data_IF_942752667473
#
_entry.id   IF_942752667473
#
_cell.length_a   1.000
_cell.length_b   1.000
_cell.length_c   1.000
_cell.angle_alpha   90.00
_cell.angle_beta   90.00
_cell.angle_gamma   90.00
#
_symmetry.space_group_name_H-M   'P 1'
#
loop_
_entity.id
_entity.type
_entity.pdbx_description
1 polymer ?
#
# COMPACT_ATOMS: atom_id res chain seq x y z
N UNK A 1 -4.73 -8.34 -0.78
CA UNK A 1 -5.07 -7.72 0.99
C UNK A 1 -4.83 -9.34 1.39
N UNK A 2 -4.01 -9.68 2.43
CA UNK A 2 -4.04 -10.86 3.48
C UNK A 2 -5.17 -10.95 3.98
N UNK A 3 -5.57 -12.16 4.61
CA UNK A 3 -6.81 -12.00 5.55
C UNK A 3 -6.21 -13.62 6.45
N UNK A 4 -5.96 -13.35 7.37
CA UNK A 4 -5.53 -14.52 8.51
C UNK A 4 -7.07 -14.74 9.22
N UNK A 5 -7.49 -15.91 9.47
CA UNK A 5 -8.64 -16.71 10.12
C UNK A 5 -7.71 -17.22 11.61
N UNK A 6 -8.50 -16.81 12.54
CA UNK A 6 -8.58 -17.42 13.63
C UNK A 6 -9.91 -18.34 14.29
N UNK A 7 -9.51 -19.81 14.75
CA UNK A 7 -10.67 -20.08 14.89
C UNK A 7 -11.05 -20.14 16.52
N UNK A 8 -12.06 -19.20 16.55
CA UNK A 8 -12.57 -18.69 18.46
C UNK A 8 -13.20 -20.19 18.46
N UNK A 9 -13.88 -20.42 19.78
CA UNK A 9 -14.68 -21.03 20.18
C UNK A 9 -16.28 -21.04 19.41
N UNK A 10 -16.47 -22.71 19.60
CA UNK A 10 -17.90 -23.25 18.76
C UNK A 10 -17.78 -23.17 17.09
N UNK A 11 -18.16 -21.89 16.53
CA UNK A 11 -18.61 -21.96 15.52
C UNK A 11 -18.16 -20.82 15.00
N UNK A 12 -17.60 -19.71 15.90
CA UNK A 12 -16.95 -18.80 15.70
C UNK A 12 -15.84 -18.30 15.13
N UNK A 13 -15.50 -17.52 14.10
CA UNK A 13 -14.45 -17.38 13.05
C UNK A 13 -14.19 -16.01 13.58
N UNK A 14 -11.97 -15.23 13.65
CA UNK A 14 -12.00 -14.29 13.30
C UNK A 14 -11.38 -14.03 12.24
N UNK A 15 -11.74 -13.06 11.20
CA UNK A 15 -11.01 -12.39 10.49
C UNK A 15 -10.48 -11.53 10.97
N UNK A 16 -8.56 -11.23 10.26
CA UNK A 16 -7.53 -10.53 10.83
C UNK A 16 -7.13 -10.04 9.32
N UNK A 17 -7.07 -8.39 8.77
CA UNK A 17 -6.45 -7.63 8.08
C UNK A 17 -6.80 -6.42 8.24
N UNK A 18 -5.47 -5.69 7.77
CA UNK A 18 -4.54 -4.24 7.94
C UNK A 18 -5.26 -4.38 9.66
N UNK A 19 -5.78 -3.30 9.69
CA UNK A 19 -6.30 -2.78 11.19
C UNK A 19 -7.26 -3.17 11.53
N UNK A 20 -8.05 -4.00 10.61
CA UNK A 20 -9.40 -4.71 11.38
C UNK A 20 -9.44 -6.08 11.20
N UNK A 21 -10.50 -6.09 12.75
CA UNK A 21 -11.15 -7.15 13.04
C UNK A 21 -12.73 -7.56 12.64
N UNK A 22 -12.72 -8.91 11.98
CA UNK A 22 -14.04 -9.08 11.54
C UNK A 22 -14.78 -10.91 12.27
N UNK A 23 -15.41 -10.60 13.26
CA UNK A 23 -15.99 -12.07 13.66
C UNK A 23 -17.33 -12.24 12.87
N UNK A 24 -16.53 -13.47 12.42
CA UNK A 24 -18.03 -14.06 11.47
C UNK A 24 -19.13 -16.09 12.76
N UNK A 25 -20.36 -15.36 12.78
CA UNK A 25 -20.93 -17.12 13.57
C UNK A 25 -21.68 -17.64 12.88
N UNK A 26 -22.07 -18.79 13.12
CA UNK A 26 -23.22 -19.64 12.48
C UNK A 26 -24.00 -19.37 13.16
N UNK A 27 -26.02 -19.08 12.79
CA UNK A 27 -26.89 -18.91 13.55
C UNK A 27 -27.01 -19.90 14.29
N UNK A 28 -28.05 -20.38 15.65
CA UNK A 28 -28.44 -21.15 16.50
C UNK A 28 -28.73 -22.38 15.76
N UNK A 29 -29.48 -22.48 14.50
CA UNK A 29 -29.79 -23.09 13.52
C UNK A 29 -28.96 -24.08 12.82
N UNK A 30 -27.66 -23.89 12.74
CA UNK A 30 -26.50 -24.44 12.41
C UNK A 30 -25.61 -24.22 13.72
N UNK A 31 -25.97 -24.55 14.44
CA UNK A 31 -24.98 -25.08 15.94
C UNK A 31 -24.21 -23.70 16.20
N UNK A 32 -24.21 -22.57 15.84
CA UNK A 32 -23.30 -21.34 16.34
C UNK A 32 -24.01 -20.87 17.39
N UNK A 33 -23.67 -19.78 17.91
CA UNK A 33 -24.01 -18.87 19.01
C UNK A 33 -25.19 -17.41 18.23
N UNK A 34 -25.02 -17.27 17.35
CA UNK A 34 -25.80 -15.87 16.38
C UNK A 34 -25.49 -15.01 16.97
N UNK A 35 -24.00 -15.01 17.02
CA UNK A 35 -23.21 -13.30 17.92
C UNK A 35 -22.95 -12.54 16.85
N UNK A 36 -22.56 -12.81 15.55
CA UNK A 36 -22.49 -11.87 15.00
C UNK A 36 -23.35 -12.96 13.14
N UNK A 37 -23.25 -11.75 12.11
CA UNK A 37 -23.40 -12.25 10.78
C UNK A 37 -22.15 -13.32 10.12
N UNK A 38 -23.25 -14.57 9.25
CA UNK A 38 -22.15 -15.26 8.78
C UNK A 38 -21.14 -15.03 7.81
N UNK A 39 -20.60 -15.61 7.73
CA UNK A 39 -19.48 -15.76 6.38
C UNK A 39 -19.64 -14.88 4.85
N UNK A 40 -21.47 -15.56 4.14
CA UNK A 40 -21.82 -14.80 3.12
C UNK A 40 -22.89 -13.99 3.70
N UNK A 41 -23.24 -13.59 4.51
CA UNK A 41 -24.17 -12.40 5.05
C UNK A 41 -22.73 -11.06 4.96
N UNK A 42 -22.13 -11.00 5.25
CA UNK A 42 -20.82 -9.91 4.78
C UNK A 42 -20.72 -10.06 3.51
N UNK A 43 -20.67 -11.23 2.42
CA UNK A 43 -20.26 -11.23 1.38
C UNK A 43 -21.36 -10.10 0.68
N UNK A 44 -22.44 -10.21 0.80
CA UNK A 44 -24.01 -10.00 0.84
C UNK A 44 -23.81 -8.16 1.31
N UNK A 45 -23.55 -8.25 2.22
CA UNK A 45 -23.13 -6.86 2.79
C UNK A 45 -22.93 -5.83 1.63
N UNK A 46 -21.19 -6.98 1.58
CA UNK A 46 -19.92 -6.00 1.40
C UNK A 46 -20.56 -5.31 -0.41
N UNK A 47 -21.61 -6.07 -1.04
CA UNK A 47 -21.90 -5.80 -2.41
C UNK A 47 -23.17 -4.26 -2.32
N UNK A 48 -23.88 -4.40 -0.96
CA UNK A 48 -25.01 -3.00 -0.76
C UNK A 48 -23.90 -2.06 -0.78
N UNK A 49 -23.00 -2.07 0.08
CA UNK A 49 -21.85 -1.18 0.89
C UNK A 49 -21.44 -0.72 -0.74
N UNK A 50 -20.76 -1.68 -1.01
CA UNK A 50 -20.32 -0.86 -2.86
C UNK A 50 -20.96 0.09 -3.27
N UNK A 51 -22.70 -0.59 -3.71
CA UNK A 51 -23.02 0.39 -4.15
C UNK A 51 -22.97 1.63 -3.86
N UNK A 52 -23.49 1.81 -2.65
CA UNK A 52 -23.81 2.59 -1.34
C UNK A 52 -22.35 3.65 -1.72
N UNK A 53 -22.00 3.22 -1.51
CA UNK A 53 -20.10 4.32 -1.75
C UNK A 53 -20.07 4.63 -3.24
N UNK A 54 -20.42 4.17 -4.30
CA UNK A 54 -20.52 4.63 -5.80
C UNK A 54 -21.10 5.46 -5.53
N UNK A 55 -22.58 5.50 -4.91
CA UNK A 55 -23.81 6.32 -4.78
C UNK A 55 -23.00 7.98 -4.28
N UNK A 56 -22.52 7.59 -2.86
CA UNK A 56 -21.91 8.63 -2.34
C UNK A 56 -20.87 9.19 -2.98
N UNK A 57 -19.91 8.69 -3.95
CA UNK A 57 -19.02 9.49 -4.57
C UNK A 57 -19.91 10.44 -5.60
N UNK A 58 -20.58 9.98 -6.04
CA UNK A 58 -20.86 10.58 -6.82
C UNK A 58 -21.72 11.83 -6.47
N UNK A 59 -21.90 11.88 -5.11
CA UNK A 59 -22.86 13.22 -4.81
C UNK A 59 -22.13 13.93 -4.22
N UNK A 60 -21.07 13.44 -3.62
CA UNK A 60 -19.83 13.69 -2.90
C UNK A 60 -19.19 15.14 -4.42
N UNK A 61 -19.08 14.37 -5.42
CA UNK A 61 -17.88 15.34 -6.52
C UNK A 61 -19.27 15.92 -6.75
N UNK A 62 -20.46 16.50 -6.32
CA UNK A 62 -21.49 17.72 -7.11
C UNK A 62 -22.45 17.89 -5.94
N UNK A 63 -21.37 18.17 -4.79
CA UNK A 63 -22.16 18.53 -3.78
C UNK A 63 -23.76 18.34 -3.54
N UNK A 64 -24.37 17.19 -4.16
CA UNK A 64 -25.40 16.48 -3.79
C UNK A 64 -25.58 16.02 -2.29
N UNK A 65 -26.82 16.41 -1.62
CA UNK A 65 -26.88 16.06 -0.31
C UNK A 65 -27.01 14.26 -0.06
N UNK A 66 -26.27 13.08 0.42
CA UNK A 66 -27.02 11.68 0.21
C UNK A 66 -28.41 11.86 1.90
N UNK A 67 -29.08 12.76 2.32
CA UNK A 67 -30.11 12.88 2.89
C UNK A 67 -31.17 12.42 1.97
N UNK A 68 -32.00 11.25 2.46
CA UNK A 68 -33.14 10.56 1.58
C UNK A 68 -32.76 9.97 0.71
N UNK A 69 -31.37 9.28 0.55
CA UNK A 69 -31.19 8.32 -0.38
C UNK A 69 -30.99 7.38 0.27
N UNK A 70 -31.91 6.10 0.06
CA UNK A 70 -31.50 5.07 0.62
C UNK A 70 -31.63 3.54 -0.44
N UNK A 71 -30.39 2.22 -0.10
CA UNK A 71 -30.23 1.69 -1.02
C UNK A 71 -30.67 0.48 0.18
N UNK A 72 -31.11 -0.85 -0.77
CA UNK A 72 -32.13 -2.04 0.02
C UNK A 72 -31.26 -2.67 -0.99
N UNK A 73 -30.47 -4.04 -0.44
CA UNK A 73 -29.59 -5.68 -0.73
C UNK A 73 -30.92 -6.72 -0.18
N UNK A 74 -31.43 -7.73 -1.72
CA UNK A 74 -32.01 -8.63 -1.29
C UNK A 74 -31.61 -9.62 -2.32
N UNK A 75 -31.43 -11.13 -1.76
CA UNK A 75 -30.79 -11.86 -2.59
C UNK A 75 -32.27 -12.78 -2.71
N UNK A 76 -32.44 -13.25 -4.07
CA UNK A 76 -33.80 -13.82 -4.53
C UNK A 76 -32.70 -15.52 -4.60
N UNK A 77 -33.46 -16.36 -4.41
CA UNK A 77 -32.29 -17.48 -3.90
C UNK A 77 -33.29 -18.81 -5.55
N UNK A 78 -32.36 -19.36 -6.73
CA UNK A 78 -33.01 -20.24 -7.37
C UNK A 78 -33.76 -21.37 -6.48
N UNK A 79 -35.03 -21.79 -6.66
CA UNK A 79 -35.61 -22.93 -5.90
C UNK A 79 -34.90 -24.11 -6.35
N UNK A 80 -34.46 -24.53 -7.58
CA UNK A 80 -33.23 -26.14 -7.88
C UNK A 80 -32.00 -25.41 -7.75
N UNK A 81 -31.56 -24.57 -7.67
CA UNK A 81 -30.37 -24.43 -7.80
C UNK A 81 -29.88 -23.12 -6.21
N UNK A 82 -29.59 -23.86 -5.32
CA UNK A 82 -29.10 -22.62 -4.03
C UNK A 82 -28.42 -21.94 -4.77
N UNK A 83 -27.28 -21.85 -5.31
CA UNK A 83 -25.88 -20.94 -5.63
C UNK A 83 -26.53 -20.64 -7.11
N UNK A 84 -27.39 -20.51 -7.38
CA UNK A 84 -27.96 -19.03 -8.31
C UNK A 84 -28.73 -18.62 -7.69
N UNK A 85 -28.12 -17.07 -7.62
CA UNK A 85 -28.83 -16.35 -6.94
C UNK A 85 -29.06 -14.58 -7.72
N UNK A 86 -29.74 -13.87 -7.41
CA UNK A 86 -30.60 -12.77 -8.32
C UNK A 86 -29.98 -12.00 -7.27
N UNK A 87 -28.83 -11.02 -6.91
CA UNK A 87 -28.72 -10.26 -5.90
C UNK A 87 -29.41 -8.68 -6.38
N UNK A 88 -30.60 -8.54 -5.75
CA UNK A 88 -31.16 -7.56 -5.97
C UNK A 88 -31.05 -6.40 -5.23
N UNK A 89 -29.99 -5.03 -6.34
CA UNK A 89 -30.43 -3.45 -5.40
C UNK A 89 -31.01 -2.52 -5.58
N UNK A 90 -31.96 -2.24 -4.92
CA UNK A 90 -32.85 -1.61 -5.02
C UNK A 90 -32.66 0.04 -4.79
N UNK A 91 -32.62 1.22 -5.17
CA UNK A 91 -32.37 2.80 -4.83
C UNK A 91 -32.87 3.57 -4.72
N UNK A 92 -33.71 4.09 -3.68
CA UNK A 92 -34.85 5.27 -3.25
C UNK A 92 -33.92 6.39 -3.29
N UNK A 93 -34.54 7.20 -3.94
CA UNK A 93 -33.72 8.72 -4.36
C UNK A 93 -34.76 9.56 -4.37
N UNK A 94 -34.41 11.07 -3.82
CA UNK A 94 -35.69 12.10 -3.38
C UNK A 94 -35.97 12.62 -4.86
N UNK A 95 -37.21 12.91 -4.84
CA UNK A 95 -38.18 13.29 -5.70
C UNK A 95 -37.47 14.54 -6.51
N UNK A 96 -36.68 15.31 -5.86
CA UNK A 96 -36.52 16.82 -6.07
C UNK A 96 -35.04 16.61 -7.05
N UNK A 97 -34.27 15.71 -6.81
CA UNK A 97 -33.16 15.15 -7.70
C UNK A 97 -33.29 15.41 -8.89
N UNK A 98 -32.89 16.04 -10.19
CA UNK A 98 -32.63 15.86 -11.67
C UNK A 98 -32.50 14.70 -11.98
N UNK A 99 -33.46 14.06 -13.21
CA UNK A 99 -33.49 12.82 -14.14
C UNK A 99 -31.86 13.03 -14.26
N UNK A 100 -31.04 13.97 -14.67
CA UNK A 100 -29.40 13.48 -14.96
C UNK A 100 -28.74 13.36 -14.27
N UNK A 101 -28.68 13.86 -12.42
CA UNK A 101 -28.73 13.26 -11.39
C UNK A 101 -28.74 11.61 -10.83
N UNK A 102 -30.57 11.12 -11.28
CA UNK A 102 -30.64 9.94 -11.01
C UNK A 102 -29.84 9.20 -11.82
N UNK A 103 -30.24 9.39 -13.30
CA UNK A 103 -29.41 8.42 -14.31
C UNK A 103 -27.79 8.28 -14.02
N UNK A 104 -26.80 9.66 -13.52
CA UNK A 104 -25.72 9.50 -12.75
C UNK A 104 -25.92 8.45 -11.82
N UNK A 105 -26.05 8.39 -10.82
CA UNK A 105 -25.92 7.84 -9.47
C UNK A 105 -26.49 6.28 -10.13
N UNK A 106 -27.15 6.01 -11.10
CA UNK A 106 -27.88 4.93 -11.49
C UNK A 106 -26.05 4.09 -12.26
N UNK A 107 -25.97 4.68 -12.93
CA UNK A 107 -24.52 4.49 -13.60
C UNK A 107 -23.74 4.51 -13.65
N UNK A 108 -23.06 5.52 -11.81
CA UNK A 108 -21.78 5.28 -10.90
C UNK A 108 -22.15 3.64 -10.38
N UNK A 109 -23.51 3.12 -10.03
CA UNK A 109 -24.09 2.11 -9.03
C UNK A 109 -23.15 0.96 -10.18
N UNK A 110 -23.30 1.32 -11.29
CA UNK A 110 -23.07 -0.23 -12.41
C UNK A 110 -21.38 -0.01 -12.10
N UNK A 111 -20.68 0.71 -12.06
CA UNK A 111 -19.23 0.62 -11.58
C UNK A 111 -18.95 -0.36 -10.01
N UNK A 112 -19.64 -0.50 -9.22
CA UNK A 112 -19.44 -1.47 -8.17
C UNK A 112 -18.67 -2.49 -8.32
N UNK A 113 -17.31 -2.55 -7.77
CA UNK A 113 -16.37 -3.41 -8.02
C UNK A 113 -16.43 -5.08 -7.41
N UNK A 114 -17.37 -5.15 -6.26
CA UNK A 114 -18.23 -6.53 -6.12
C UNK A 114 -18.33 -6.80 -6.86
N UNK A 115 -19.62 -6.06 -7.67
CA UNK A 115 -20.68 -7.11 -8.77
C UNK A 115 -19.95 -7.21 -9.78
N UNK A 116 -18.66 -6.27 -10.47
CA UNK A 116 -18.27 -6.16 -11.83
C UNK A 116 -17.34 -7.64 -11.27
N UNK A 117 -16.67 -7.64 -10.04
CA UNK A 117 -16.02 -8.74 -9.52
C UNK A 117 -16.61 -10.38 -9.98
N UNK A 118 -17.61 -10.77 -9.00
CA UNK A 118 -18.83 -11.71 -8.95
C UNK A 118 -18.97 -11.62 -10.73
N UNK A 119 -19.16 -10.53 -11.46
CA UNK A 119 -19.99 -10.96 -12.92
C UNK A 119 -18.55 -11.86 -13.82
N UNK A 120 -17.65 -11.30 -13.62
CA UNK A 120 -16.50 -11.56 -14.48
C UNK A 120 -16.18 -13.07 -13.95
N UNK A 121 -16.30 -13.90 -12.78
CA UNK A 121 -16.49 -14.98 -12.18
C UNK A 121 -14.92 -15.63 -11.29
N UNK A 122 -14.57 -15.00 -10.52
CA UNK A 122 -12.83 -14.95 -9.87
C UNK A 122 -13.04 -16.70 -9.78
N UNK A 123 -11.85 -17.14 -9.95
CA UNK A 123 -11.91 -18.68 -9.82
C UNK A 123 -10.81 -18.77 -8.00
N UNK A 124 -11.76 -19.91 -7.88
CA UNK A 124 -11.33 -20.16 -6.45
C UNK A 124 -10.19 -21.23 -6.45
N UNK A 125 -8.50 -20.97 -6.03
CA UNK A 125 -7.85 -21.84 -5.97
C UNK A 125 -7.56 -22.19 -4.22
N UNK A 126 -7.65 -23.21 -4.13
CA UNK A 126 -7.23 -24.05 -2.84
C UNK A 126 -6.25 -24.91 -2.87
N UNK A 127 -4.73 -24.45 -1.88
CA UNK A 127 -3.86 -25.50 -2.03
C UNK A 127 -3.86 -25.57 -0.70
N UNK A 128 -2.89 -26.56 -0.21
CA UNK A 128 -2.23 -26.88 1.13
C UNK A 128 -1.00 -26.78 1.26
N UNK A 129 -0.49 -25.95 1.65
CA UNK A 129 1.03 -25.52 2.12
C UNK A 129 1.44 -25.83 3.34
N UNK A 130 2.56 -25.95 3.63
CA UNK A 130 3.69 -26.27 4.57
C UNK A 130 3.09 -25.08 6.12
N UNK A 131 3.47 -24.04 5.70
CA UNK A 131 3.55 -22.63 6.27
C UNK A 131 3.06 -21.81 5.42
N UNK A 132 1.99 -21.05 5.62
CA UNK A 132 1.66 -19.75 5.41
C UNK A 132 2.16 -18.87 5.16
N UNK A 133 3.36 -18.52 6.32
CA UNK A 133 4.00 -17.13 6.32
C UNK A 133 5.37 -17.68 5.03
N UNK A 134 5.64 -18.76 4.96
CA UNK A 134 6.78 -19.30 3.78
C UNK A 134 6.52 -18.87 2.67
N UNK A 135 5.32 -19.07 2.27
CA UNK A 135 5.18 -19.30 0.80
C UNK A 135 4.61 -17.04 0.19
N UNK A 136 5.53 -16.61 0.36
CA UNK A 136 5.36 -15.10 0.18
C UNK A 136 4.86 -14.47 -1.31
N UNK A 137 5.63 -15.74 -2.11
CA UNK A 137 5.40 -15.22 -3.82
C UNK A 137 4.35 -15.53 -4.04
N UNK A 138 3.41 -16.34 -3.66
CA UNK A 138 1.60 -16.15 -4.51
C UNK A 138 1.06 -15.44 -4.54
N UNK A 139 1.46 -14.31 -3.99
CA UNK A 139 0.38 -13.02 -3.97
C UNK A 139 0.89 -12.64 -5.24
N UNK A 140 1.66 -12.40 -5.82
CA UNK A 140 2.14 -12.15 -7.10
C UNK A 140 1.80 -13.15 -8.54
N UNK A 141 0.47 -13.13 -8.58
CA UNK A 141 -0.33 -13.87 -9.64
C UNK A 141 0.44 -13.60 -11.04
N UNK A 142 1.94 -13.03 -11.49
CA UNK A 142 2.66 -13.19 -12.52
C UNK A 142 3.36 -13.88 -12.38
N UNK A 143 3.81 -15.27 -12.60
CA UNK A 143 5.38 -15.76 -12.70
C UNK A 143 5.26 -15.82 -14.54
N UNK A 144 6.60 -14.67 -14.36
CA UNK A 144 6.90 -14.29 -15.48
C UNK A 144 7.14 -15.83 -16.10
N UNK A 145 7.00 -16.35 -17.69
CA UNK A 145 7.09 -17.37 -18.25
C UNK A 145 8.73 -17.33 -18.08
N UNK A 146 9.61 -18.27 -17.74
CA UNK A 146 11.03 -18.51 -17.40
C UNK A 146 11.53 -18.60 -18.59
N UNK A 147 11.17 -19.14 -19.78
CA UNK A 147 11.97 -19.26 -21.24
C UNK A 147 11.43 -17.53 -22.29
N UNK A 148 10.62 -16.56 -21.31
CA UNK A 148 10.82 -15.51 -22.14
C UNK A 148 11.87 -13.86 -21.47
N UNK A 149 12.20 -13.52 -22.69
CA UNK A 149 13.79 -12.89 -22.11
C UNK A 149 13.31 -11.64 -23.03
N UNK A 150 12.77 -10.60 -22.04
CA UNK A 150 11.98 -9.17 -22.96
C UNK A 150 12.75 -8.22 -22.45
N UNK A 151 13.85 -7.68 -23.70
CA UNK A 151 14.16 -6.61 -23.36
C UNK A 151 13.89 -5.06 -23.77
N UNK A 152 13.60 -4.38 -22.75
CA UNK A 152 13.47 -3.01 -22.81
C UNK A 152 15.00 -1.97 -22.87
N UNK A 153 14.48 -0.94 -23.95
CA UNK A 153 15.69 -0.29 -24.02
C UNK A 153 16.18 0.81 -22.59
N UNK A 154 17.05 0.55 -22.83
CA UNK A 154 18.20 1.10 -21.37
C UNK A 154 18.24 0.04 -20.02
N UNK A 155 17.84 -0.60 -20.15
CA UNK A 155 18.10 -1.94 -19.02
C UNK A 155 18.74 -2.91 -19.31
N UNK A 156 19.51 -3.56 -18.13
CA UNK A 156 20.68 -4.00 -18.60
C UNK A 156 20.65 -6.07 -18.45
N UNK A 157 19.23 -5.95 -18.30
CA UNK A 157 18.58 -7.53 -17.83
C UNK A 157 17.17 -7.60 -18.31
N UNK A 158 16.35 -8.81 -18.85
CA UNK A 158 15.20 -8.74 -19.09
C UNK A 158 14.10 -8.98 -17.93
N UNK A 159 13.06 -7.93 -18.49
CA UNK A 159 12.17 -7.82 -17.39
C UNK A 159 11.64 -9.17 -16.59
N UNK A 160 12.02 -10.01 -17.26
CA UNK A 160 11.02 -11.05 -16.32
C UNK A 160 12.39 -11.93 -15.22
N UNK A 161 13.92 -11.99 -15.73
CA UNK A 161 14.79 -11.55 -14.69
C UNK A 161 14.61 -10.87 -13.31
N UNK A 162 14.52 -9.79 -14.01
CA UNK A 162 14.57 -8.74 -13.37
C UNK A 162 13.47 -8.65 -12.38
N UNK A 163 12.51 -9.11 -12.33
CA UNK A 163 11.47 -9.10 -11.76
C UNK A 163 11.83 -10.64 -10.64
N UNK A 164 12.21 -11.29 -11.51
CA UNK A 164 12.32 -13.08 -10.37
C UNK A 164 13.31 -12.42 -9.52
N UNK A 165 14.62 -11.31 -9.38
CA UNK A 165 15.27 -10.88 -8.99
C UNK A 165 14.72 -10.34 -7.53
N UNK A 166 13.78 -9.34 -8.24
CA UNK A 166 13.39 -8.11 -7.79
C UNK A 166 12.70 -8.85 -6.03
N UNK A 167 11.44 -9.48 -6.75
CA UNK A 167 10.29 -10.28 -5.88
C UNK A 167 11.26 -11.44 -5.19
N UNK A 168 12.17 -11.64 -5.23
CA UNK A 168 12.89 -12.77 -4.67
C UNK A 168 13.38 -12.03 -3.40
N UNK A 169 14.66 -11.27 -3.73
CA UNK A 169 15.21 -10.22 -2.52
C UNK A 169 13.77 -10.10 -1.63
N UNK A 170 12.94 -9.50 -2.01
CA UNK A 170 11.91 -8.50 -1.14
C UNK A 170 11.46 -9.93 -0.56
N UNK A 171 11.18 -10.88 -0.69
CA UNK A 171 10.94 -12.16 0.31
C UNK A 171 11.80 -13.03 0.97
N UNK A 172 13.41 -13.07 0.67
CA UNK A 172 14.10 -12.91 1.79
C UNK A 172 14.32 -11.98 2.73
N UNK A 173 13.82 -10.93 2.73
CA UNK A 173 13.84 -10.05 3.71
C UNK A 173 12.45 -9.96 4.30
N UNK A 174 11.42 -10.84 4.05
CA UNK A 174 10.11 -11.18 4.88
C UNK A 174 9.37 -10.26 4.36
N UNK A 175 9.55 -9.34 3.35
CA UNK A 175 8.64 -8.39 2.73
C UNK A 175 7.45 -9.24 1.59
N UNK A 176 6.26 -9.27 1.86
CA UNK A 176 5.56 -10.10 1.36
C UNK A 176 4.58 -8.53 0.16
N UNK A 177 5.03 -9.02 -0.93
CA UNK A 177 4.53 -7.78 -2.33
C UNK A 177 3.19 -8.41 -2.39
N UNK A 178 1.81 -7.56 -2.25
CA UNK A 178 0.63 -7.65 -3.01
C UNK A 178 0.60 -6.71 -4.17
N UNK A 179 0.09 -7.28 -4.80
CA UNK A 179 -0.63 -6.17 -5.96
C UNK A 179 -1.67 -5.83 -5.77
N UNK A 180 -2.02 -4.64 -5.20
CA UNK A 180 -3.62 -4.06 -5.10
C UNK A 180 -4.52 -3.41 -6.23
N UNK A 181 -4.06 -2.89 -6.96
CA UNK A 181 -4.59 -2.34 -7.99
C UNK A 181 -3.99 -2.70 -9.86
N UNK A 182 -4.74 -2.79 -10.62
CA UNK A 182 -3.89 -2.98 -12.23
C UNK A 182 -4.57 -1.86 -12.94
N UNK A 183 -3.94 -0.93 -14.29
CA UNK A 183 -4.68 0.09 -14.59
C UNK A 183 -4.05 -0.45 -16.37
N UNK A 184 -5.31 -0.55 -17.41
CA UNK A 184 -3.92 0.12 -18.32
C UNK A 184 -5.39 0.89 -19.34
N UNK A 185 -5.21 2.24 -19.78
CA UNK A 185 -6.03 2.90 -19.97
C UNK A 185 -6.48 3.24 -21.25
N UNK A 186 -5.38 3.24 -21.77
CA UNK A 186 -4.60 2.89 -23.40
C UNK A 186 -3.87 1.80 -23.54
N UNK A 187 -3.82 1.56 -25.04
CA UNK A 187 -2.92 0.68 -25.80
C UNK A 187 -1.10 0.95 -24.36
N UNK A 188 -0.45 0.15 -24.81
CA UNK A 188 0.99 0.36 -24.06
C UNK A 188 0.96 1.32 -22.89
N UNK A 189 0.39 1.42 -21.50
CA UNK A 189 0.16 2.31 -21.35
C UNK A 189 -0.34 1.49 -19.26
N UNK A 190 0.21 0.82 -18.94
CA UNK A 190 -0.01 0.06 -17.89
C UNK A 190 0.77 0.96 -16.57
N UNK A 191 -0.36 0.87 -15.46
CA UNK A 191 0.18 1.42 -14.47
C UNK A 191 -0.13 0.07 -13.15
N UNK A 192 0.55 -0.08 -12.44
CA UNK A 192 -0.19 -0.77 -11.03
C UNK A 192 0.22 -0.38 -9.68
N UNK A 193 -0.20 -0.60 -8.69
CA UNK A 193 -0.26 -0.07 -7.11
C UNK A 193 -0.06 -1.55 -6.77
N UNK A 194 1.60 -1.59 -6.07
CA UNK A 194 1.46 -2.36 -4.79
C UNK A 194 2.07 -2.05 -3.76
N UNK A 195 1.93 -3.08 -2.90
CA UNK A 195 2.15 -3.02 -1.07
C UNK A 195 2.85 -3.92 -0.22
N UNK A 196 3.31 -3.88 0.69
CA UNK A 196 3.05 -4.98 1.87
C UNK A 196 2.03 -5.58 2.59
N UNK A 197 1.82 -6.43 2.19
CA UNK A 197 0.68 -7.25 2.92
C UNK A 197 0.84 -6.90 4.33
N UNK A 198 1.80 -6.60 5.15
CA UNK A 198 1.73 -6.38 6.25
C UNK A 198 2.02 -5.38 6.98
N UNK A 199 2.57 -4.21 6.16
CA UNK A 199 2.53 -3.04 6.20
C UNK A 199 1.87 -2.25 5.43
N UNK A 200 0.85 -1.44 5.02
CA UNK A 200 -0.46 -1.35 3.81
C UNK A 200 0.41 -0.17 3.46
N UNK A 201 1.04 0.84 4.55
CA UNK A 201 1.84 2.42 4.76
C UNK A 201 2.87 2.11 3.64
N UNK A 202 3.63 1.15 3.02
CA UNK A 202 4.63 0.99 2.27
C UNK A 202 4.19 0.27 1.29
N UNK A 203 4.66 1.10 0.35
CA UNK A 203 3.51 1.01 -0.84
C UNK A 203 4.20 1.84 -2.41
N UNK A 204 4.35 1.26 -3.52
CA UNK A 204 4.90 2.15 -4.70
C UNK A 204 3.57 1.71 -5.69
N UNK A 205 4.16 2.28 -6.83
CA UNK A 205 3.55 2.55 -8.26
C UNK A 205 4.75 2.32 -9.20
N UNK A 206 3.80 1.13 -10.24
CA UNK A 206 4.51 0.90 -11.00
C UNK A 206 4.13 1.11 -12.45
N UNK A 207 5.23 1.99 -13.78
CA UNK A 207 4.74 2.68 -14.87
C UNK A 207 5.00 1.47 -15.98
N UNK A 208 4.56 1.23 -16.72
CA UNK A 208 5.74 0.75 -18.31
C UNK A 208 4.85 0.42 -19.24
N UNK A 209 5.15 0.23 -20.45
CA UNK A 209 4.38 -0.07 -21.54
C UNK A 209 3.85 -1.35 -21.98
N UNK A 210 4.01 -2.62 -21.27
CA UNK A 210 4.05 -3.63 -20.57
C UNK A 210 3.43 -3.96 -19.27
N UNK A 211 2.39 -5.06 -18.54
CA UNK A 211 2.44 -4.92 -17.50
C UNK A 211 3.68 -5.62 -16.96
N UNK A 212 4.71 -6.59 -17.53
CA UNK A 212 5.86 -6.98 -17.02
C UNK A 212 6.40 -5.62 -16.40
N UNK A 213 6.98 -4.83 -17.60
CA UNK A 213 7.81 -3.06 -17.68
C UNK A 213 7.17 -2.58 -16.34
N UNK A 214 5.86 -2.31 -16.28
CA UNK A 214 5.34 -1.57 -14.95
C UNK A 214 5.41 -2.49 -13.79
N UNK A 215 5.25 -4.05 -13.36
CA UNK A 215 5.63 -4.63 -12.21
C UNK A 215 7.64 -4.46 -12.02
N UNK A 216 8.07 -4.61 -12.78
CA UNK A 216 9.92 -4.37 -12.93
C UNK A 216 9.86 -2.87 -12.03
N UNK A 217 9.31 -2.05 -12.83
CA UNK A 217 8.77 -0.72 -12.09
C UNK A 217 8.71 -0.25 -11.01
N UNK A 218 7.84 -0.71 -10.64
CA UNK A 218 6.90 -0.86 -9.05
C UNK A 218 7.92 -1.31 -7.91
N UNK A 219 8.51 -2.79 -8.54
CA UNK A 219 9.29 -3.38 -7.68
C UNK A 219 11.05 -2.64 -7.41
N UNK A 220 11.11 -1.87 -8.41
CA UNK A 220 12.30 -0.99 -8.21
C UNK A 220 12.21 0.20 -7.71
N UNK A 221 11.51 0.57 -7.76
CA UNK A 221 10.89 1.34 -6.81
C UNK A 221 10.33 1.14 -5.60
N UNK A 222 9.71 0.32 -5.43
CA UNK A 222 10.10 -0.68 -3.51
C UNK A 222 11.33 -0.61 -3.01
N UNK A 223 12.29 -1.25 -4.22
CA UNK A 223 13.55 -1.62 -3.45
C UNK A 223 14.57 0.20 -3.42
N UNK A 224 14.24 0.76 -4.25
CA UNK A 224 14.48 2.13 -3.95
C UNK A 224 14.21 3.04 -2.66
N UNK A 225 12.72 3.18 -2.75
CA UNK A 225 12.31 3.65 -1.33
C UNK A 225 12.77 2.91 0.40
N UNK A 226 12.90 1.50 -0.18
CA UNK A 226 13.22 0.87 1.35
C UNK A 226 14.69 1.13 1.39
N UNK A 227 15.60 0.96 0.52
CA UNK A 227 16.98 1.65 0.37
C UNK A 227 17.44 2.24 0.95
N UNK A 228 16.89 3.79 0.94
CA UNK A 228 16.45 5.02 1.61
C UNK A 228 15.84 5.14 2.56
N UNK A 229 15.11 4.35 3.45
CA UNK A 229 14.54 4.51 4.51
C UNK A 229 13.04 5.83 4.09
N UNK A 230 12.89 5.91 2.81
CA UNK A 230 11.98 6.53 2.87
C UNK A 230 10.63 6.63 2.83
N UNK A 231 10.19 5.15 2.75
CA UNK A 231 8.88 4.99 3.38
C UNK A 231 8.75 5.56 4.95
N UNK A 232 9.88 6.06 5.62
CA UNK A 232 9.21 6.09 7.08
C UNK A 232 9.94 7.63 7.67
N UNK A 233 10.09 8.88 5.88
CA UNK A 233 10.83 9.91 5.89
C UNK A 233 9.71 10.96 6.47
N UNK A 234 10.24 11.45 7.59
CA UNK A 234 9.44 12.86 8.53
C UNK A 234 8.70 11.82 9.36
N UNK A 235 9.13 10.60 10.05
CA UNK A 235 8.27 10.06 10.96
C UNK A 235 9.52 9.82 11.98
N UNK A 236 8.86 10.13 13.20
CA UNK A 236 9.52 9.84 14.76
C UNK A 236 9.78 8.37 14.59
N UNK A 237 11.15 7.87 14.33
CA UNK A 237 11.15 6.26 15.03
C UNK A 237 10.98 5.79 16.40
N UNK A 238 11.12 6.37 17.18
CA UNK A 238 10.68 6.05 18.04
C UNK A 238 12.23 6.03 19.62
N UNK A 239 12.31 5.91 20.84
CA UNK A 239 13.16 6.32 21.49
C UNK A 239 14.37 5.31 21.57
N UNK A 240 13.55 4.03 21.49
CA UNK A 240 14.50 2.52 21.15
C UNK A 240 15.69 2.90 20.00
N UNK A 241 15.00 2.94 18.52
CA UNK A 241 15.43 3.35 17.55
C UNK A 241 17.10 4.68 17.59
N UNK A 242 16.03 5.74 18.40
CA UNK A 242 16.66 6.81 18.57
C UNK A 242 18.34 6.78 19.50
N UNK A 243 18.43 5.95 19.93
CA UNK A 243 19.48 5.50 21.08
C UNK A 243 20.06 3.77 20.71
N UNK A 244 19.56 3.73 19.19
CA UNK A 244 20.33 2.29 19.02
C UNK A 244 21.93 2.62 18.47
N UNK A 245 22.77 1.90 18.10
CA UNK A 245 23.94 1.60 17.65
C UNK A 245 24.18 2.82 16.36
N UNK A 246 22.89 2.59 15.62
CA UNK A 246 22.46 3.39 14.52
C UNK A 246 21.60 4.12 13.85
N UNK A 247 20.82 4.93 13.35
CA UNK A 247 19.33 5.03 13.39
C UNK A 247 19.27 4.67 11.79
N UNK A 248 19.99 5.62 11.02
CA UNK A 248 19.76 5.38 9.42
C UNK A 248 20.61 4.38 8.54
N UNK A 249 21.70 4.39 9.17
CA UNK A 249 22.78 3.52 8.28
C UNK A 249 23.84 3.24 9.70
N UNK A 250 25.29 2.00 9.49
CA UNK A 250 25.96 1.84 9.72
C UNK A 250 26.72 2.71 9.98
N UNK A 251 27.22 3.14 8.71
CA UNK A 251 28.24 4.28 8.05
C UNK A 251 27.94 5.54 8.80
N UNK A 252 26.64 5.69 9.05
CA UNK A 252 26.50 7.27 9.60
C UNK A 252 26.97 8.12 10.57
N UNK A 253 27.26 9.28 11.01
CA UNK A 253 28.57 9.73 12.05
C UNK A 253 27.14 11.10 12.30
N UNK A 254 27.61 10.54 13.80
CA UNK A 254 26.95 11.85 14.40
C UNK A 254 28.04 13.26 14.99
N UNK A 255 27.44 14.15 14.41
CA UNK A 255 28.39 15.58 15.24
C UNK A 255 27.80 16.29 16.45
N UNK A 256 28.69 16.89 17.12
CA UNK A 256 27.98 17.83 18.08
C UNK A 256 28.09 19.14 17.90
N UNK A 257 26.35 20.22 17.80
CA UNK A 257 26.73 21.23 17.34
C UNK A 257 28.13 22.15 18.16
N UNK A 258 29.06 22.92 17.48
CA UNK A 258 30.11 23.74 18.49
C UNK A 258 29.68 24.42 18.71
N UNK A 259 30.16 25.85 19.80
CA UNK A 259 30.09 26.67 19.97
C UNK A 259 29.48 27.67 19.99
N UNK A 260 28.35 27.67 20.32
CA UNK A 260 27.10 29.22 20.22
C UNK A 260 26.21 28.35 18.99
N UNK A 261 26.23 27.52 19.16
CA UNK A 261 25.32 26.59 17.64
C UNK A 261 25.55 26.87 16.69
N UNK A 262 26.94 26.65 16.55
CA UNK A 262 28.32 26.59 15.47
C UNK A 262 27.87 25.44 15.05
N UNK A 263 27.86 24.99 13.34
CA UNK A 263 27.79 23.91 12.72
C UNK A 263 29.39 23.57 12.81
N UNK A 264 29.05 22.16 12.81
CA UNK A 264 30.55 20.98 12.86
C UNK A 264 31.11 21.82 11.67
N UNK A 265 32.57 21.46 11.60
CA UNK A 265 33.59 21.39 10.18
C UNK A 265 33.62 20.25 9.45
N UNK A 266 32.91 19.23 9.75
CA UNK A 266 32.77 17.71 9.40
C UNK A 266 31.76 17.00 8.61
N UNK A 267 30.65 18.70 8.71
CA UNK A 267 29.28 18.38 7.76
C UNK A 267 29.13 19.91 6.72
N UNK A 268 28.98 19.14 5.64
CA UNK A 268 29.21 20.02 4.15
C UNK A 268 30.54 20.27 4.18
N UNK A 269 30.05 20.58 2.46
CA UNK A 269 31.45 21.09 1.98
C UNK A 269 31.52 22.38 1.85
N UNK A 270 32.30 23.26 1.50
CA UNK A 270 32.97 24.86 1.40
C UNK A 270 31.40 25.31 0.38
N UNK A 271 31.37 24.13 -0.82
CA UNK A 271 30.48 24.28 -1.54
C UNK A 271 28.95 24.40 -1.54
N UNK A 272 28.95 23.10 -0.45
CA UNK A 272 27.39 23.06 0.32
C UNK A 272 27.15 24.53 0.95
N UNK A 273 28.22 24.62 1.49
CA UNK A 273 27.55 26.18 2.49
C UNK A 273 27.46 27.45 1.53
N UNK A 274 27.98 27.40 0.86
CA UNK A 274 27.61 28.94 0.11
C UNK A 274 26.30 28.73 -0.29
N UNK A 275 25.77 26.90 -0.59
CA UNK A 275 24.37 27.10 -1.03
C UNK A 275 22.90 27.45 0.15
N UNK A 276 23.58 25.97 1.06
CA UNK A 276 22.73 26.17 2.52
C UNK A 276 23.05 27.08 3.80
N UNK A 277 23.85 27.72 3.49
CA UNK A 277 24.22 28.61 4.79
C UNK A 277 24.62 30.00 4.36
N UNK A 278 23.93 30.77 3.23
CA UNK A 278 24.53 31.54 2.25
C UNK A 278 25.07 32.77 3.18
N UNK A 279 23.98 33.54 4.43
CA UNK A 279 24.12 34.25 5.11
C UNK A 279 24.60 33.91 6.70
N UNK A 280 24.94 32.71 6.53
CA UNK A 280 25.50 32.37 7.79
C UNK A 280 24.78 32.03 9.14
N UNK A 281 23.23 32.01 8.90
CA UNK A 281 22.25 31.61 10.14
C UNK A 281 22.12 30.35 10.09
N UNK A 282 22.45 29.54 9.58
CA UNK A 282 22.12 27.58 10.05
C UNK A 282 22.84 27.54 11.10
N UNK A 283 22.09 26.64 11.78
CA UNK A 283 22.52 26.53 13.26
C UNK A 283 22.86 25.32 13.45
N UNK A 284 23.51 24.24 14.24
CA UNK A 284 23.67 22.91 14.35
C UNK A 284 22.48 22.52 14.82
N UNK A 285 21.43 23.21 15.85
CA UNK A 285 20.24 22.93 16.62
C UNK A 285 18.99 22.59 15.49
N UNK A 286 19.29 23.24 14.17
CA UNK A 286 18.21 23.15 13.36
C UNK A 286 18.15 22.06 12.44
N UNK A 287 19.58 21.50 12.26
CA UNK A 287 20.11 20.18 11.70
C UNK A 287 19.45 18.76 12.49
N UNK A 288 19.20 18.52 13.13
CA UNK A 288 18.53 17.45 14.29
C UNK A 288 17.44 16.66 13.03
N UNK A 289 17.89 15.43 13.03
CA UNK A 289 16.74 14.81 12.06
C UNK A 289 15.84 14.73 12.76
N UNK A 290 14.71 14.44 12.05
CA UNK A 290 13.26 13.95 12.46
C UNK A 290 13.07 12.31 13.33
N UNK A 291 13.45 11.56 12.50
CA UNK A 291 13.59 10.58 12.64
C UNK A 291 14.20 9.64 14.17
N UNK A 292 15.06 10.41 14.50
CA UNK A 292 15.87 10.44 16.17
C UNK A 292 15.41 11.16 17.18
N UNK A 293 14.97 12.89 16.24
CA UNK A 293 14.33 13.29 17.70
C UNK A 293 15.54 13.79 18.52
N UNK A 294 17.31 13.24 18.13
CA UNK A 294 18.14 13.02 19.61
C UNK A 294 19.03 13.90 19.19
N UNK A 295 18.16 15.68 19.94
CA UNK A 295 19.48 16.71 19.97
C UNK A 295 20.76 16.40 21.29
N UNK A 296 20.18 15.24 22.01
CA UNK A 296 21.53 14.47 22.76
C UNK A 296 22.38 14.04 21.89
N UNK A 297 22.22 13.67 20.58
CA UNK A 297 23.22 12.56 20.45
C UNK A 297 23.51 13.52 19.10
N UNK A 298 23.32 14.39 18.78
CA UNK A 298 23.62 15.56 17.92
C UNK A 298 22.94 15.63 16.43
N UNK A 299 23.79 15.93 15.44
CA UNK A 299 23.42 16.00 13.62
C UNK A 299 23.63 14.55 13.07
N UNK A 300 22.68 13.83 12.74
CA UNK A 300 23.38 13.02 12.16
C UNK A 300 23.38 13.03 10.99
N UNK A 301 24.51 12.68 10.43
CA UNK A 301 25.45 13.21 9.00
C UNK A 301 25.16 11.58 8.00
N UNK A 302 24.72 11.21 6.63
CA UNK A 302 25.36 10.34 5.75
C UNK A 302 26.14 10.86 4.44
N UNK A 303 27.07 9.74 4.36
CA UNK A 303 28.31 9.82 3.64
C UNK A 303 27.63 9.82 2.32
N UNK A 304 28.31 10.91 2.10
CA UNK A 304 28.24 10.86 0.30
C UNK A 304 29.52 11.00 -0.53
N UNK A 305 29.72 10.62 -1.93
CA UNK A 305 30.77 10.44 -2.28
C UNK A 305 30.82 11.70 -3.51
N UNK A 306 31.37 12.62 -3.32
CA UNK A 306 31.25 13.54 -4.19
C UNK A 306 32.30 12.98 -5.58
N UNK A 307 31.98 13.21 -7.16
CA UNK A 307 32.32 12.50 -8.27
C UNK A 307 33.39 12.75 -8.76
N UNK A 308 33.49 14.46 -8.21
CA UNK A 308 34.31 15.16 -8.87
C UNK A 308 35.55 14.85 -8.35
N UNK A 309 36.61 14.73 -6.96
CA UNK A 309 37.49 14.27 -6.20
C UNK A 309 37.31 13.09 -6.02
N UNK A 310 36.49 12.64 -5.22
CA UNK A 310 36.06 10.65 -4.85
C UNK A 310 35.54 11.87 -3.33
N UNK A 311 36.04 12.62 -2.86
CA UNK A 311 35.94 13.19 -1.10
C UNK A 311 34.71 12.76 -0.96
N UNK A 312 34.25 12.00 0.74
CA UNK A 312 33.17 12.01 1.11
C UNK A 312 32.99 13.30 2.01
N UNK A 313 31.46 13.59 1.58
CA UNK A 313 31.22 14.97 2.09
C UNK A 313 30.04 13.78 3.02
N UNK A 314 29.55 14.70 4.31
CA UNK A 314 28.85 14.20 5.34
C UNK A 314 27.70 15.64 5.29
N UNK A 315 26.67 14.60 4.93
CA UNK A 315 25.32 15.69 4.73
C UNK A 315 24.51 15.29 5.97
N UNK A 316 23.92 16.24 6.67
CA UNK A 316 23.00 15.89 7.44
C UNK A 316 21.76 15.40 6.95
N UNK A 317 21.28 14.32 7.68
CA UNK A 317 19.90 13.51 7.05
C UNK A 317 18.92 14.48 6.92
N UNK A 318 18.86 15.88 7.98
CA UNK A 318 17.68 16.66 8.01
C UNK A 318 17.68 17.55 6.82
N UNK A 319 19.27 17.42 5.88
CA UNK A 319 18.79 18.50 4.65
C UNK A 319 18.61 17.46 3.41
N UNK A 320 18.27 15.95 3.41
CA UNK A 320 18.80 15.25 2.56
C UNK A 320 16.45 15.12 2.66
N UNK A 321 15.85 14.83 3.78
CA UNK A 321 14.45 14.67 3.92
C UNK A 321 13.31 15.47 3.73
#
# INVERSE_FOLDING_TARGET
MEIKVNFLDKLRLEAKFDDFTVIADQPIRYKGDGSAPGPFDYFLASSALCAAYFVKLYCDTRNIPTENIRLSHNNIVDPENRYQQIFKIQVELPTDLSDKDRQGILRSIDRCTVKKVVQAGPEFVIEEVANLDADAQALLMMHPNADANTYITGKDLPLEQTIANMSGLLASLGIKIEIASWRNIIPNVWSLHIRDAHSPMCFTNGKGATKESALASALGEYIERLSNNHFYAGSFWGEDIANAAFVHYPNERWFKPGRKDALPKEILDEYCLEIYNPDGELRGSHLIDTNSGNAERGICSLPFVRQSDGGVVYFPSNLIE
#
